data_IF_276567792843
#
_entry.id   IF_276567792843
#
_cell.length_a   1.000
_cell.length_b   1.000
_cell.length_c   1.000
_cell.angle_alpha   90.00
_cell.angle_beta   90.00
_cell.angle_gamma   90.00
#
_symmetry.space_group_name_H-M   'P 1'
#
loop_
_entity.id
_entity.type
_entity.pdbx_description
1 polymer ?
#
# COMPACT_ATOMS: atom_id res chain seq x y z
N UNK A 1 -5.84 -13.67 20.96
CA UNK A 1 -6.80 -12.57 20.79
C UNK A 1 -6.28 -11.45 21.71
N UNK A 2 -6.52 -11.45 22.76
CA UNK A 2 -5.91 -9.65 23.14
C UNK A 2 -4.84 -8.81 23.07
N UNK A 3 -3.62 -9.80 22.35
CA UNK A 3 -2.41 -9.27 21.99
C UNK A 3 -2.33 -8.64 20.41
N UNK A 4 -3.23 -9.30 19.64
CA UNK A 4 -3.83 -8.70 18.07
C UNK A 4 -4.49 -7.50 18.51
N UNK A 5 -5.62 -7.07 19.00
CA UNK A 5 -6.71 -5.99 19.28
C UNK A 5 -6.01 -4.68 19.69
N UNK A 6 -5.07 -4.92 20.77
CA UNK A 6 -3.83 -3.89 21.33
C UNK A 6 -2.99 -3.21 20.23
N UNK A 7 -2.43 -4.21 19.48
CA UNK A 7 -1.89 -3.64 18.23
C UNK A 7 -2.64 -3.19 17.22
N UNK A 8 -3.89 -3.43 16.94
CA UNK A 8 -4.87 -3.02 15.84
C UNK A 8 -5.43 -1.60 16.69
N UNK A 9 -5.42 -1.49 17.48
CA UNK A 9 -6.24 -0.15 18.42
C UNK A 9 -4.76 0.74 18.42
N UNK A 10 -3.44 0.36 18.85
CA UNK A 10 -2.39 1.41 18.34
C UNK A 10 -1.83 1.72 17.23
N UNK A 11 -2.37 0.93 15.81
CA UNK A 11 -1.90 1.44 14.56
C UNK A 11 -3.59 2.13 14.29
N UNK A 12 -4.83 2.27 14.79
CA UNK A 12 -5.75 3.02 14.36
C UNK A 12 -5.45 4.37 14.86
N UNK A 13 -5.05 4.42 16.25
CA UNK A 13 -4.70 5.79 17.21
C UNK A 13 -3.31 6.42 16.67
N UNK A 14 -2.53 5.72 16.25
CA UNK A 14 -1.21 6.70 14.84
C UNK A 14 -2.17 6.96 13.92
N UNK A 15 -2.63 6.13 13.10
CA UNK A 15 -3.38 7.18 11.86
C UNK A 15 -4.33 8.10 12.05
N UNK A 16 -5.29 8.04 13.31
CA UNK A 16 -5.74 9.18 14.01
C UNK A 16 -5.07 10.55 14.15
N UNK A 17 -3.96 9.82 14.78
CA UNK A 17 -3.13 11.17 15.30
C UNK A 17 -2.25 12.13 14.16
N UNK A 18 -1.99 11.06 12.96
CA UNK A 18 -1.54 11.58 11.65
C UNK A 18 -2.40 12.23 10.98
N UNK A 19 -3.64 11.63 10.99
CA UNK A 19 -4.82 12.57 10.52
C UNK A 19 -5.32 13.75 11.14
N UNK A 20 -4.97 13.89 12.65
CA UNK A 20 -5.29 15.00 13.05
C UNK A 20 -4.72 15.91 13.06
N UNK A 21 -3.33 15.99 12.91
CA UNK A 21 -2.33 17.27 12.72
C UNK A 21 -2.08 17.65 11.49
N UNK A 22 -3.50 17.80 10.98
CA UNK A 22 -3.91 18.06 9.20
C UNK A 22 -2.99 19.47 8.62
N UNK A 23 -2.51 20.41 9.59
CA UNK A 23 -1.42 21.54 9.14
C UNK A 23 -0.36 20.92 8.40
N UNK A 24 0.74 19.84 8.57
CA UNK A 24 1.48 18.85 8.44
C UNK A 24 0.98 18.01 7.74
N UNK A 25 -0.33 17.37 6.99
CA UNK A 25 -0.47 15.69 6.76
C UNK A 25 0.28 15.98 4.84
N UNK A 26 1.48 15.63 5.00
CA UNK A 26 2.06 14.89 4.23
C UNK A 26 1.26 13.59 4.02
N UNK A 27 0.88 12.84 2.30
CA UNK A 27 1.13 11.42 2.31
C UNK A 27 2.22 11.31 2.51
N UNK A 28 1.77 9.86 3.08
CA UNK A 28 2.82 8.94 3.81
C UNK A 28 3.68 8.02 2.73
N UNK A 29 3.10 8.12 1.57
CA UNK A 29 3.87 7.57 -0.09
C UNK A 29 4.38 8.69 -0.75
N UNK A 30 4.25 9.93 -0.36
CA UNK A 30 5.07 11.10 -1.13
C UNK A 30 6.36 11.47 -0.69
N UNK A 31 6.34 11.62 1.19
CA UNK A 31 7.30 11.99 2.10
C UNK A 31 8.11 11.33 2.28
N UNK A 32 8.81 10.01 2.26
CA UNK A 32 9.32 9.27 2.60
C UNK A 32 10.47 8.87 1.73
N UNK A 33 11.64 9.44 1.96
CA UNK A 33 12.55 9.20 1.25
C UNK A 33 12.96 8.84 -0.80
N UNK A 34 12.60 9.77 -1.28
CA UNK A 34 12.58 9.57 -2.98
C UNK A 34 11.66 8.84 -3.02
N UNK A 35 10.78 8.73 -2.66
CA UNK A 35 9.18 8.27 -2.91
C UNK A 35 9.31 6.55 -3.03
N UNK A 36 10.19 5.89 -2.11
CA UNK A 36 10.49 4.77 -1.97
C UNK A 36 9.51 3.90 -1.39
N UNK A 37 8.54 2.90 -1.55
CA UNK A 37 7.70 2.18 -0.57
C UNK A 37 8.16 1.43 0.99
N UNK A 38 7.73 1.60 2.17
CA UNK A 38 8.11 -0.17 2.99
C UNK A 38 7.92 -1.09 1.94
N UNK A 39 9.29 -1.74 2.26
CA UNK A 39 9.42 -3.15 1.57
C UNK A 39 10.35 -3.70 3.17
N UNK A 40 10.35 -5.19 2.66
CA UNK A 40 11.01 -5.87 2.71
C UNK A 40 12.55 -5.92 2.31
N UNK A 41 13.62 -5.45 3.24
CA UNK A 41 14.70 -5.39 2.45
C UNK A 41 15.92 -6.59 2.16
N UNK A 42 15.14 -7.94 2.59
CA UNK A 42 15.37 -9.10 2.52
C UNK A 42 15.69 -9.08 0.72
N UNK A 43 13.99 -9.10 0.55
CA UNK A 43 13.10 -9.61 -0.32
C UNK A 43 13.07 -8.53 -1.73
N UNK A 44 13.05 -7.20 -1.69
CA UNK A 44 12.78 -6.41 -2.56
C UNK A 44 10.94 -5.74 -2.14
N UNK A 45 10.47 -6.70 -1.86
CA UNK A 45 8.82 -6.88 -2.60
C UNK A 45 8.64 -5.83 -0.96
N UNK A 46 7.72 -4.69 -1.47
CA UNK A 46 6.79 -3.52 -0.84
C UNK A 46 5.99 -4.58 0.01
N UNK A 47 5.80 -3.80 1.20
CA UNK A 47 4.46 -3.85 1.76
C UNK A 47 3.19 -3.27 1.61
N UNK A 48 1.90 -4.09 1.85
CA UNK A 48 1.08 -3.11 1.17
C UNK A 48 -0.21 -3.38 2.21
N UNK A 49 -1.67 -2.24 2.00
CA UNK A 49 -2.75 -2.58 3.11
C UNK A 49 -2.03 -1.99 4.45
N UNK A 50 -2.34 -2.81 5.59
CA UNK A 50 -1.77 -1.82 6.42
C UNK A 50 -0.48 -1.59 7.08
N UNK A 51 -0.11 -2.62 6.73
CA UNK A 51 1.36 -2.85 6.60
C UNK A 51 2.52 -1.45 5.92
N UNK A 52 1.86 -0.89 4.82
CA UNK A 52 2.29 -0.01 4.05
C UNK A 52 1.79 0.97 5.23
N UNK A 53 1.06 1.19 5.71
CA UNK A 53 0.72 2.57 6.19
C UNK A 53 1.25 2.55 7.70
N UNK A 54 1.69 1.50 8.52
CA UNK A 54 2.22 1.16 9.71
C UNK A 54 3.47 1.77 9.56
N UNK A 55 4.15 0.94 8.75
CA UNK A 55 5.81 0.85 8.40
C UNK A 55 5.92 2.50 7.87
N UNK A 56 5.60 2.85 7.02
CA UNK A 56 5.60 4.39 5.81
C UNK A 56 5.31 5.68 7.31
N UNK A 57 4.66 5.54 8.26
CA UNK A 57 5.23 6.34 8.96
C UNK A 57 6.38 6.34 9.89
N UNK A 58 6.21 5.25 10.47
CA UNK A 58 7.91 4.61 11.32
C UNK A 58 8.98 4.63 10.42
N UNK A 59 8.86 4.69 9.03
CA UNK A 59 10.31 4.98 7.81
C UNK A 59 10.37 6.44 8.00
N UNK A 60 9.65 7.30 7.66
CA UNK A 60 10.15 8.96 8.09
C UNK A 60 11.02 9.27 9.40
N UNK A 61 10.71 8.20 10.65
CA UNK A 61 11.68 8.52 11.81
C UNK A 61 12.94 7.92 11.26
N UNK A 62 13.30 6.85 10.49
CA UNK A 62 14.19 6.35 10.69
C UNK A 62 15.27 6.59 9.27
N UNK A 63 14.11 7.68 8.51
CA UNK A 63 14.76 7.87 6.97
C UNK A 63 15.22 6.89 6.31
N UNK A 64 14.75 5.33 6.53
CA UNK A 64 14.89 4.61 5.93
C UNK A 64 13.67 3.55 5.78
N UNK A 65 13.40 3.46 4.21
CA UNK A 65 12.19 1.93 3.79
C UNK A 65 12.40 1.17 3.85
N UNK A 66 13.20 0.39 4.34
CA UNK A 66 13.61 -0.71 4.65
C UNK A 66 13.39 -1.48 5.77
N UNK A 67 12.80 -2.47 5.89
CA UNK A 67 12.53 -3.90 6.85
C UNK A 67 12.64 -4.89 7.33
N UNK A 68 13.32 -5.41 7.87
CA UNK A 68 13.52 -6.98 8.52
C UNK A 68 12.90 -7.75 9.40
N UNK A 69 12.53 -8.63 9.01
CA UNK A 69 12.64 -9.79 10.51
C UNK A 69 13.66 -10.01 11.01
N UNK A 70 14.02 -10.32 12.58
CA UNK A 70 15.20 -11.00 13.61
C UNK A 70 15.86 -12.19 12.41
N UNK A 71 15.19 -12.92 11.49
CA UNK A 71 15.87 -13.82 10.92
C UNK A 71 16.65 -13.34 10.12
N UNK A 72 16.05 -12.68 9.09
CA UNK A 72 16.33 -11.84 7.47
C UNK A 72 18.04 -11.21 8.29
N UNK A 73 17.52 -9.99 9.25
CA UNK A 73 18.67 -9.07 9.61
C UNK A 73 19.89 -10.40 9.84
N UNK A 74 19.73 -11.17 10.72
CA UNK A 74 20.73 -11.99 11.23
C UNK A 74 21.54 -12.57 10.18
N UNK A 75 20.35 -13.54 9.17
CA UNK A 75 21.21 -14.21 7.88
C UNK A 75 21.70 -12.98 6.95
N UNK A 76 21.73 -11.81 6.98
CA UNK A 76 22.57 -10.67 6.17
C UNK A 76 23.75 -9.99 7.36
N UNK A 77 24.12 -10.40 8.61
CA UNK A 77 25.20 -10.64 9.37
C UNK A 77 24.87 -8.88 10.12
N UNK A 78 23.78 -8.97 10.34
CA UNK A 78 23.08 -7.54 10.64
C UNK A 78 23.13 -7.84 12.42
N UNK A 79 22.81 -7.44 13.43
CA UNK A 79 22.61 -7.42 15.05
C UNK A 79 21.37 -6.66 15.43
N UNK A 80 20.44 -7.40 15.35
CA UNK A 80 19.08 -6.15 16.12
C UNK A 80 19.32 -6.05 17.33
N UNK A 81 19.01 -4.21 17.45
CA UNK A 81 18.81 -3.90 19.03
C UNK A 81 18.13 -4.66 19.82
N UNK A 82 18.87 -5.02 21.38
CA UNK A 82 17.90 -5.14 22.04
C UNK A 82 16.29 -4.49 22.58
N UNK A 83 15.44 -5.27 22.66
CA UNK A 83 14.12 -4.13 23.42
C UNK A 83 14.08 -3.32 24.24
N UNK A 84 15.28 -3.56 25.11
CA UNK A 84 15.32 -2.12 26.16
C UNK A 84 16.21 -1.17 25.72
N UNK A 85 16.75 -1.38 24.52
CA UNK A 85 17.39 -0.14 23.80
C UNK A 85 16.54 0.91 23.56
N UNK A 86 16.82 2.22 23.85
CA UNK A 86 15.77 3.56 23.49
C UNK A 86 15.30 3.62 22.34
N UNK A 87 16.06 3.20 21.18
CA UNK A 87 15.78 2.70 20.09
C UNK A 87 15.73 1.40 19.39
N UNK A 88 15.66 0.46 20.45
CA UNK A 88 15.23 -0.95 20.12
C UNK A 88 13.54 -1.63 19.82
N UNK A 89 12.81 -0.50 19.51
CA UNK A 89 11.87 -0.88 19.60
C UNK A 89 11.40 -1.58 17.93
N UNK A 90 10.21 -2.71 18.05
CA UNK A 90 10.25 -3.74 17.23
C UNK A 90 8.76 -2.61 16.32
N UNK A 91 8.52 -2.85 14.69
CA UNK A 91 6.82 -2.84 14.51
C UNK A 91 6.69 -3.93 13.91
N UNK A 92 5.00 -4.05 13.88
CA UNK A 92 4.75 -5.35 13.61
C UNK A 92 4.02 -5.75 12.24
N UNK A 93 4.45 -6.45 11.47
CA UNK A 93 3.43 -6.65 10.45
C UNK A 93 2.51 -7.71 10.04
N UNK A 94 1.36 -7.38 9.86
CA UNK A 94 0.42 -8.75 9.70
C UNK A 94 0.47 -9.33 8.38
N UNK A 95 0.33 -10.70 8.73
CA UNK A 95 0.40 -11.51 6.86
C UNK A 95 -1.05 -12.52 7.47
N UNK A 96 -1.74 -12.29 6.49
CA UNK A 96 -2.66 -12.87 5.84
C UNK A 96 -2.68 -13.91 5.12
N UNK A 97 -3.01 -15.70 5.61
CA UNK A 97 -3.04 -16.37 3.83
C UNK A 97 -3.90 -16.87 4.38
N UNK A 98 -4.74 -17.55 2.98
CA UNK A 98 -5.77 -18.60 2.89
C UNK A 98 -5.06 -19.70 3.30
N UNK A 99 -6.08 -20.61 4.00
CA UNK A 99 -5.11 -21.68 4.54
C UNK A 99 -6.56 -22.94 4.81
N UNK A 100 -5.89 -23.63 4.08
CA UNK A 100 -7.36 -25.17 3.57
C UNK A 100 -7.17 -25.94 5.30
N UNK A 101 -7.80 -26.44 5.95
CA UNK A 101 -7.79 -27.31 6.71
C UNK A 101 -8.96 -28.41 6.97
N UNK A 102 -8.27 -29.31 7.16
CA UNK A 102 -9.77 -30.10 8.05
C UNK A 102 -10.87 -30.17 8.58
N UNK A 103 -12.01 -30.40 8.40
CA UNK A 103 -12.85 -30.20 9.73
C UNK A 103 -13.12 -31.24 10.45
N UNK A 104 -12.55 -30.91 11.62
CA UNK A 104 -12.43 -32.48 12.84
C UNK A 104 -13.98 -33.78 13.04
N UNK A 105 -15.05 -32.88 12.30
CA UNK A 105 -16.43 -33.93 12.41
C UNK A 105 -16.75 -34.33 11.68
N UNK A 106 -16.62 -33.21 9.91
CA UNK A 106 -17.33 -33.98 8.88
C UNK A 106 -15.77 -34.77 8.02
N UNK A 107 -15.10 -34.53 8.44
CA UNK A 107 -13.85 -34.51 7.41
C UNK A 107 -13.61 -33.72 6.34
N UNK A 108 -14.08 -32.91 5.67
CA UNK A 108 -14.16 -32.26 4.54
C UNK A 108 -13.20 -30.99 4.78
N UNK A 109 -12.85 -31.01 3.53
CA UNK A 109 -11.92 -29.48 3.28
C UNK A 109 -12.24 -28.29 3.76
N UNK A 110 -12.34 -27.32 4.71
CA UNK A 110 -12.99 -26.55 4.68
C UNK A 110 -11.97 -24.86 4.71
N UNK A 111 -11.96 -23.42 4.13
CA UNK A 111 -11.35 -22.91 3.92
C UNK A 111 -11.58 -21.86 5.18
N UNK A 112 -9.78 -21.26 5.43
CA UNK A 112 -10.22 -20.62 6.70
C UNK A 112 -8.81 -19.57 6.42
N UNK A 113 -8.84 -18.60 7.25
CA UNK A 113 -7.26 -17.27 7.14
C UNK A 113 -6.46 -17.72 8.58
N UNK A 114 -5.13 -17.78 8.20
CA UNK A 114 -4.28 -17.65 8.95
C UNK A 114 -3.73 -16.60 8.96
N UNK A 115 -3.81 -15.64 10.25
CA UNK A 115 -3.51 -14.44 10.49
C UNK A 115 -2.16 -14.59 11.44
N UNK A 116 -1.22 -13.98 10.90
CA UNK A 116 -0.19 -13.77 11.86
C UNK A 116 0.50 -12.56 11.94
N UNK A 117 1.45 -12.24 13.05
CA UNK A 117 1.74 -10.83 13.07
C UNK A 117 3.74 -11.62 13.62
N UNK A 118 4.47 -10.58 12.90
CA UNK A 118 5.67 -10.14 13.06
C UNK A 118 6.44 -9.28 13.37
N UNK A 119 7.29 -9.55 14.07
CA UNK A 119 8.36 -8.32 14.96
C UNK A 119 9.05 -7.99 13.52
N UNK A 120 9.48 -6.61 12.78
CA UNK A 120 10.22 -6.28 11.84
C UNK A 120 10.89 -4.84 12.91
N UNK A 121 12.22 -4.73 12.19
CA UNK A 121 12.97 -3.47 12.61
C UNK A 121 13.64 -2.55 11.50
N UNK A 122 13.44 -1.44 11.26
CA UNK A 122 13.88 -0.90 10.35
C UNK A 122 15.60 -0.83 10.59
N UNK A 123 16.16 -0.93 8.73
CA UNK A 123 17.41 -1.18 8.81
C UNK A 123 18.41 -0.11 9.28
N UNK A 124 17.77 1.02 9.48
CA UNK A 124 18.47 2.42 9.89
C UNK A 124 18.84 1.69 11.57
N UNK A 125 18.14 0.71 12.13
CA UNK A 125 18.16 0.44 13.64
C UNK A 125 19.33 -0.68 13.69
N UNK A 126 19.65 -1.62 12.49
CA UNK A 126 20.66 -2.72 12.77
C UNK A 126 21.49 -2.61 12.42
N UNK A 127 22.74 -3.13 13.05
CA UNK A 127 24.00 -2.58 13.42
C UNK A 127 24.88 -3.56 12.33
N UNK A 128 26.00 -3.66 11.52
CA UNK A 128 26.15 -4.64 11.00
C UNK A 128 25.64 -4.45 9.36
N UNK A 129 24.72 -4.25 9.04
CA UNK A 129 23.78 -4.64 7.48
C UNK A 129 24.43 -3.89 7.17
N UNK A 130 25.60 -4.99 5.48
CA UNK A 130 26.18 -4.42 4.64
C UNK A 130 25.25 -4.99 3.69
N UNK A 131 24.18 -3.95 3.07
CA UNK A 131 23.24 -4.17 1.63
C UNK A 131 22.21 -4.92 1.79
N UNK A 132 21.47 -4.37 2.14
CA UNK A 132 19.62 -4.54 1.64
C UNK A 132 18.89 -4.44 0.74
N UNK A 133 18.33 -4.92 0.31
CA UNK A 133 17.81 -4.23 -1.21
C UNK A 133 17.11 -3.93 -1.45
N UNK A 134 17.12 -2.62 -1.95
CA UNK A 134 16.26 -1.13 -2.10
C UNK A 134 15.12 -1.91 -2.90
N UNK A 135 14.21 -1.08 -2.68
CA UNK A 135 13.29 -1.21 -3.39
C UNK A 135 12.95 -0.23 -4.80
N UNK A 136 13.19 -0.64 -5.76
CA UNK A 136 13.38 -0.11 -7.24
C UNK A 136 11.54 -0.13 -7.56
N UNK A 137 11.17 1.10 -7.52
CA UNK A 137 9.20 0.93 -8.12
C UNK A 137 9.46 0.46 -9.47
N UNK A 138 8.67 -0.66 -9.90
CA UNK A 138 8.58 -0.76 -11.20
C UNK A 138 8.78 0.51 -11.99
N UNK A 139 9.72 0.54 -12.57
CA UNK A 139 9.82 1.49 -13.99
C UNK A 139 8.57 1.53 -14.41
N UNK A 140 7.63 2.56 -14.08
CA UNK A 140 6.00 2.76 -15.13
C UNK A 140 6.83 3.09 -16.78
N UNK A 141 6.49 1.82 -17.06
CA UNK A 141 6.98 1.35 -18.18
C UNK A 141 6.13 2.72 -19.59
N UNK A 142 6.61 3.47 -20.00
CA UNK A 142 6.30 4.34 -20.56
C UNK A 142 4.88 4.24 -21.45
N UNK A 143 3.91 4.48 -20.88
CA UNK A 143 2.66 4.67 -21.58
C UNK A 143 2.12 2.68 -21.72
N UNK A 144 2.51 2.09 -19.93
CA UNK A 144 2.19 1.41 -20.08
C UNK A 144 0.52 1.13 -19.99
N UNK A 145 -0.37 2.30 -19.04
CA UNK A 145 -1.34 1.56 -18.45
C UNK A 145 -2.44 2.70 -19.90
N UNK A 146 -2.10 3.38 -20.48
CA UNK A 146 -2.50 4.00 -21.97
C UNK A 146 -2.69 2.89 -23.08
N UNK A 147 -1.50 1.95 -23.15
CA UNK A 147 -1.76 0.85 -24.13
C UNK A 147 -3.07 -0.44 -23.55
N UNK A 148 -2.71 -0.26 -22.14
CA UNK A 148 -3.93 -1.29 -21.42
C UNK A 148 -5.28 -0.39 -21.72
N UNK A 149 -5.44 0.76 -21.52
CA UNK A 149 -6.53 1.64 -21.84
C UNK A 149 -7.26 1.40 -23.59
N UNK A 150 -6.05 1.40 -24.21
CA UNK A 150 -6.15 0.93 -25.80
C UNK A 150 -6.76 -0.15 -26.13
N UNK A 151 -5.60 -1.45 -25.55
CA UNK A 151 -6.42 -2.34 -25.06
C UNK A 151 -8.12 -3.08 -24.83
N UNK A 152 -8.26 -2.01 -24.14
CA UNK A 152 -9.54 -2.11 -23.64
C UNK A 152 -10.40 -1.47 -24.59
N UNK A 153 -10.43 -0.84 -25.59
CA UNK A 153 -11.16 0.46 -26.04
C UNK A 153 -11.58 1.32 -25.60
N UNK A 154 -11.20 1.82 -24.73
CA UNK A 154 -11.40 2.55 -23.51
C UNK A 154 -11.60 4.59 -23.95
N UNK A 155 -12.84 4.66 -24.50
CA UNK A 155 -12.42 6.49 -24.99
C UNK A 155 -12.27 7.21 -23.57
N UNK A 156 -10.40 7.44 -24.03
CA UNK A 156 -9.83 8.10 -23.11
C UNK A 156 -9.61 9.64 -24.11
N UNK A 157 -10.30 10.54 -23.14
CA UNK A 157 -9.92 11.86 -23.72
C UNK A 157 -9.12 12.95 -22.65
N UNK A 158 -8.54 13.77 -23.28
CA UNK A 158 -7.16 14.58 -22.74
C UNK A 158 -7.65 15.66 -22.66
N UNK A 159 -7.69 16.02 -21.48
CA UNK A 159 -7.81 17.84 -21.44
C UNK A 159 -8.34 18.24 -19.86
N UNK A 160 -8.13 19.66 -19.79
CA UNK A 160 -8.90 20.30 -18.63
C UNK A 160 -8.06 19.75 -17.01
N UNK A 161 -8.28 19.91 -15.77
CA UNK A 161 -8.08 20.03 -14.35
C UNK A 161 -7.97 18.48 -13.67
N UNK A 162 -9.51 17.93 -14.26
CA UNK A 162 -9.75 17.07 -13.62
C UNK A 162 -9.69 15.17 -14.42
N UNK A 163 -9.35 14.52 -13.64
CA UNK A 163 -9.65 13.00 -13.86
C UNK A 163 -11.04 12.52 -13.61
N UNK A 164 -11.53 12.25 -14.61
CA UNK A 164 -12.81 11.10 -13.71
C UNK A 164 -13.48 10.55 -15.08
N UNK A 165 -14.00 9.26 -14.39
CA UNK A 165 -15.26 8.24 -15.31
C UNK A 165 -16.34 8.90 -15.58
N UNK A 166 -17.52 9.13 -16.92
CA UNK A 166 -18.29 9.73 -17.32
C UNK A 166 -19.10 8.83 -17.55
N UNK A 167 -20.12 8.11 -17.16
CA UNK A 167 -20.49 7.34 -17.29
C UNK A 167 -21.98 7.19 -18.55
N UNK A 168 -22.30 8.79 -18.91
CA UNK A 168 -23.31 8.94 -19.67
C UNK A 168 -22.64 8.63 -21.14
N UNK A 169 -21.06 8.56 -21.19
CA UNK A 169 -20.55 8.86 -22.18
C UNK A 169 -19.19 8.00 -22.80
N UNK A 170 -19.74 6.85 -21.73
CA UNK A 170 -18.49 5.77 -21.49
C UNK A 170 -17.21 6.08 -21.45
N UNK A 171 -17.17 7.28 -21.28
CA UNK A 171 -15.55 7.65 -21.32
C UNK A 171 -14.64 8.12 -20.07
N UNK A 172 -13.18 8.28 -20.18
CA UNK A 172 -12.71 8.96 -19.04
C UNK A 172 -11.89 9.69 -19.33
N UNK A 173 -11.62 11.15 -18.85
CA UNK A 173 -11.30 12.19 -18.99
C UNK A 173 -9.99 12.46 -17.72
N UNK A 174 -9.17 12.53 -18.41
CA UNK A 174 -7.31 12.99 -18.00
C UNK A 174 -7.08 13.84 -18.29
N UNK A 175 -6.40 14.81 -17.10
CA UNK A 175 -5.42 15.96 -17.45
C UNK A 175 -4.23 15.53 -18.06
N UNK A 176 -3.77 16.69 -19.03
CA UNK A 176 -2.86 16.58 -19.41
C UNK A 176 -1.08 15.91 -18.85
N UNK A 177 -0.73 14.79 -19.32
CA UNK A 177 0.59 14.36 -18.93
C UNK A 177 1.87 15.65 -17.98
N UNK A 178 1.68 16.46 -18.68
CA UNK A 178 2.20 17.57 -17.93
C UNK A 178 1.90 18.35 -16.69
N UNK A 179 0.84 17.80 -16.38
CA UNK A 179 0.08 18.53 -14.89
C UNK A 179 -0.07 17.43 -14.10
N UNK A 180 1.39 16.63 -14.17
CA UNK A 180 1.28 15.53 -13.17
C UNK A 180 2.95 15.68 -12.80
N UNK A 181 3.32 15.92 -11.48
CA UNK A 181 4.30 15.87 -11.30
C UNK A 181 5.66 14.60 -11.59
N UNK A 182 4.97 13.36 -12.24
CA UNK A 182 5.86 12.60 -13.14
C UNK A 182 5.24 11.51 -13.48
N UNK A 183 5.24 11.18 -14.04
CA UNK A 183 4.07 9.47 -15.53
C UNK A 183 3.74 8.60 -14.28
N UNK A 184 4.26 8.22 -13.21
CA UNK A 184 3.57 7.17 -12.20
C UNK A 184 2.29 7.92 -11.48
N UNK A 185 2.34 9.17 -11.13
CA UNK A 185 1.12 9.67 -10.87
C UNK A 185 0.00 10.07 -12.15
N UNK A 186 0.14 10.45 -12.85
CA UNK A 186 -0.51 10.14 -14.01
C UNK A 186 -1.51 8.35 -14.08
N UNK A 187 -0.23 7.56 -13.98
CA UNK A 187 -0.88 6.08 -14.73
C UNK A 187 -1.96 5.51 -13.07
N UNK A 188 -1.16 6.09 -12.34
CA UNK A 188 -2.56 6.09 -10.97
C UNK A 188 -3.57 6.33 -10.95
N UNK A 189 -3.86 7.84 -11.24
CA UNK A 189 -4.59 8.34 -11.26
C UNK A 189 -5.89 7.55 -12.24
N UNK A 190 -5.25 7.22 -13.85
CA UNK A 190 -5.55 6.70 -15.42
C UNK A 190 -6.22 5.57 -14.43
N UNK A 191 -5.23 4.16 -13.88
CA UNK A 191 -5.76 3.03 -13.26
C UNK A 191 -6.77 3.24 -12.69
N UNK A 192 -6.90 4.43 -11.19
CA UNK A 192 -8.24 4.99 -10.59
C UNK A 192 -9.65 5.15 -11.65
N UNK A 193 -9.64 5.81 -12.39
CA UNK A 193 -10.47 6.07 -13.36
C UNK A 193 -10.93 4.76 -14.01
N UNK A 194 -9.98 4.03 -14.47
CA UNK A 194 -10.43 2.67 -14.97
C UNK A 194 -11.27 1.98 -14.36
N UNK A 195 -10.73 1.87 -12.77
CA UNK A 195 -11.47 0.60 -12.01
C UNK A 195 -13.10 1.65 -11.95
N UNK A 196 -13.32 2.81 -11.92
CA UNK A 196 -14.85 2.94 -12.11
C UNK A 196 -15.33 2.67 -13.48
N UNK A 197 -14.46 3.18 -14.32
CA UNK A 197 -15.14 2.34 -16.01
C UNK A 197 -15.63 1.17 -15.93
N UNK A 198 -14.94 0.19 -15.02
CA UNK A 198 -15.42 -1.05 -14.65
C UNK A 198 -16.49 -1.36 -14.20
N UNK A 199 -17.42 -0.27 -13.26
CA UNK A 199 -18.70 -0.34 -12.71
C UNK A 199 -19.45 0.09 -13.61
N UNK A 200 -19.57 0.70 -15.34
CA UNK A 200 -20.75 0.73 -16.03
C UNK A 200 -21.63 -0.06 -15.82
N UNK A 201 -22.87 0.02 -16.50
CA UNK A 201 -24.16 -0.64 -16.58
C UNK A 201 -23.77 -1.70 -17.69
N UNK A 202 -22.86 -1.58 -18.64
CA UNK A 202 -22.36 -2.61 -19.53
C UNK A 202 -21.18 -3.60 -19.08
N UNK A 203 -20.52 -3.34 -18.01
CA UNK A 203 -19.46 -4.24 -17.61
C UNK A 203 -20.31 -4.62 -16.51
N UNK A 204 -19.67 -4.41 -15.23
CA UNK A 204 -19.80 -5.03 -14.00
C UNK A 204 -21.37 -4.21 -13.12
N UNK A 205 -21.96 -3.22 -13.57
CA UNK A 205 -23.60 -3.11 -13.14
C UNK A 205 -22.89 -2.36 -11.53
N UNK A 206 -21.95 -2.35 -11.15
CA UNK A 206 -21.77 -1.38 -9.98
C UNK A 206 -22.15 -0.24 -9.58
N UNK A 207 -23.30 -0.18 -8.23
CA UNK A 207 -23.89 1.31 -8.15
C UNK A 207 -22.75 2.36 -7.39
N UNK A 208 -21.94 3.04 -8.41
CA UNK A 208 -21.65 4.36 -8.56
C UNK A 208 -22.24 5.31 -7.80
N UNK A 209 -21.78 5.80 -6.12
CA UNK A 209 -22.61 6.87 -5.53
C UNK A 209 -21.94 7.86 -5.61
N UNK A 210 -21.84 8.68 -6.57
CA UNK A 210 -21.37 9.52 -7.49
C UNK A 210 -20.84 11.18 -6.56
N UNK A 211 -21.06 10.95 -5.03
CA UNK A 211 -20.46 12.12 -4.38
C UNK A 211 -19.31 12.03 -3.57
N UNK A 212 -18.61 12.58 -4.07
CA UNK A 212 -17.12 12.56 -3.15
C UNK A 212 -17.70 12.64 -1.43
N UNK A 213 -17.21 12.35 -0.58
CA UNK A 213 -16.78 11.97 0.66
C UNK A 213 -18.38 11.38 1.25
N UNK A 214 -19.31 10.39 0.08
CA UNK A 214 -20.04 9.90 0.98
C UNK A 214 -19.72 8.57 0.96
N UNK A 215 -20.25 7.96 2.23
CA UNK A 215 -20.24 6.08 2.73
C UNK A 215 -19.95 5.15 1.77
N UNK A 216 -20.80 5.48 0.78
CA UNK A 216 -20.82 4.70 -0.30
C UNK A 216 -19.50 5.16 -1.59
N UNK A 217 -19.22 6.35 -1.53
CA UNK A 217 -17.41 6.34 -2.11
C UNK A 217 -16.74 5.90 -1.51
N UNK A 218 -16.38 5.68 -0.02
CA UNK A 218 -15.47 5.04 1.04
C UNK A 218 -15.42 3.26 0.41
N UNK A 219 -16.24 2.75 -0.30
CA UNK A 219 -16.12 1.32 -0.35
C UNK A 219 -16.29 1.21 -1.93
N UNK A 220 -15.82 2.08 -2.69
CA UNK A 220 -15.84 2.03 -4.40
C UNK A 220 -13.99 1.98 -4.10
#
# INVERSE_FOLDING_TARGET
>A
MKKYDELFEKVTQRIIENLESADNWRKPWTSVCDGSAPHNASTGRPYSGINFFNLGFESEKWGNTGWLTYKQATALGGKVPKNTDPNGGCEYVWFMAKSIYKDKQTGDDKMGFINKCFPVWNVAQIEGLEGGKQYTPPSAGTGAVNRLADSLNINLQYGGDKACFIPSIDAIKMPSLDAFDNEANHDATLLHEMVHWTGHSDRLKRQINNSFASEGYAFE
#
